data_IF_722311327434
#
_entry.id   IF_722311327434
#
_cell.length_a   1.000
_cell.length_b   1.000
_cell.length_c   1.000
_cell.angle_alpha   90.00
_cell.angle_beta   90.00
_cell.angle_gamma   90.00
#
_symmetry.space_group_name_H-M   'P 1'
#
loop_
_entity.id
_entity.type
_entity.pdbx_description
1 polymer ?
#
# COMPACT_ATOMS: atom_id res chain seq x y z
N UNK A 1 42.88 -19.05 -8.30
CA UNK A 1 42.32 -18.39 -9.83
C UNK A 1 41.22 -17.55 -8.63
N UNK A 2 41.09 -16.66 -8.16
CA UNK A 2 40.49 -16.04 -7.25
C UNK A 2 39.45 -14.91 -7.78
N UNK A 3 38.32 -15.63 -7.95
CA UNK A 3 36.71 -14.68 -8.72
C UNK A 3 36.85 -13.62 -7.69
N UNK A 4 37.54 -12.22 -7.93
CA UNK A 4 37.14 -11.07 -7.16
C UNK A 4 35.55 -10.90 -7.19
N UNK A 5 34.90 -10.64 -6.08
CA UNK A 5 33.42 -10.22 -5.93
C UNK A 5 33.72 -9.21 -5.56
N UNK A 6 33.31 -7.86 -6.64
CA UNK A 6 33.29 -6.64 -6.78
C UNK A 6 32.22 -6.57 -5.65
N UNK A 7 32.58 -6.09 -5.02
CA UNK A 7 31.55 -5.92 -3.18
C UNK A 7 30.57 -4.21 -3.63
N UNK A 8 29.60 -4.36 -3.46
CA UNK A 8 28.45 -3.46 -3.39
C UNK A 8 28.98 -1.70 -2.61
N UNK A 9 30.46 -1.92 -1.84
CA UNK A 9 31.32 -1.06 -1.08
C UNK A 9 31.44 0.16 -1.90
N UNK A 10 31.56 0.04 -3.43
CA UNK A 10 32.17 1.19 -4.28
C UNK A 10 31.02 2.42 -4.43
N UNK A 11 30.08 2.01 -3.49
CA UNK A 11 28.87 3.42 -4.31
C UNK A 11 29.32 4.56 -3.38
N UNK A 12 29.74 4.47 -1.96
CA UNK A 12 29.40 5.12 -1.14
C UNK A 12 30.50 6.44 -1.01
N UNK A 13 31.60 6.14 -1.89
CA UNK A 13 33.04 7.30 -2.31
C UNK A 13 32.37 7.74 -3.41
N UNK A 14 31.81 7.23 -4.69
CA UNK A 14 30.50 8.59 -5.56
C UNK A 14 29.69 9.12 -5.44
N UNK A 15 29.17 8.71 -4.15
CA UNK A 15 27.90 9.32 -4.14
C UNK A 15 28.37 10.96 -3.25
N UNK A 16 29.42 10.87 -2.43
CA UNK A 16 29.86 12.12 -1.36
C UNK A 16 30.59 12.63 -2.56
N UNK A 17 31.30 12.78 -3.63
CA UNK A 17 31.72 13.27 -4.78
C UNK A 17 30.70 13.86 -5.91
N UNK A 18 29.68 13.19 -6.06
CA UNK A 18 28.73 13.78 -7.24
C UNK A 18 27.82 14.62 -6.05
N UNK A 19 27.13 14.76 -5.21
CA UNK A 19 26.23 15.62 -4.04
C UNK A 19 27.51 17.17 -3.80
N UNK A 20 28.96 16.86 -3.40
CA UNK A 20 29.60 18.06 -2.96
C UNK A 20 30.10 18.80 -3.88
N UNK A 21 30.04 18.38 -5.41
CA UNK A 21 30.90 18.84 -5.99
C UNK A 21 32.72 18.98 -6.28
N UNK A 22 33.00 18.53 -5.21
CA UNK A 22 34.35 18.48 -4.10
C UNK A 22 35.82 17.81 -4.84
N UNK A 23 36.73 18.13 -5.27
CA UNK A 23 37.56 16.62 -5.48
C UNK A 23 37.29 15.31 -4.58
N UNK A 24 37.74 14.19 -5.37
CA UNK A 24 37.83 12.75 -5.08
C UNK A 24 38.46 12.90 -3.70
N UNK A 25 38.55 13.48 -2.47
CA UNK A 25 38.59 13.25 -1.48
C UNK A 25 38.06 11.72 -0.70
N UNK A 26 38.54 10.56 -1.14
CA UNK A 26 38.21 8.99 -0.19
C UNK A 26 38.48 9.60 1.25
N UNK A 27 37.04 9.60 1.69
CA UNK A 27 36.77 9.83 3.36
C UNK A 27 36.98 8.66 4.24
N UNK A 28 38.40 8.40 4.67
CA UNK A 28 38.87 7.43 5.45
C UNK A 28 37.90 7.14 6.51
N UNK A 29 37.52 6.27 7.06
CA UNK A 29 36.75 6.08 8.54
C UNK A 29 37.40 6.34 9.50
N UNK A 30 37.30 7.09 10.45
CA UNK A 30 37.84 7.42 12.01
C UNK A 30 36.97 6.64 13.02
N UNK A 31 37.69 6.29 13.99
CA UNK A 31 37.28 5.59 15.22
C UNK A 31 36.74 7.32 15.79
N UNK A 32 34.99 7.63 16.19
CA UNK A 32 34.63 8.51 17.24
C UNK A 32 34.12 8.00 18.35
N UNK A 33 34.37 8.70 19.40
CA UNK A 33 33.89 8.19 20.43
C UNK A 33 32.10 8.59 20.37
N UNK A 34 31.42 7.53 21.34
CA UNK A 34 29.91 7.60 21.00
C UNK A 34 29.44 8.92 21.61
N UNK A 35 29.87 9.47 23.07
CA UNK A 35 29.67 10.75 23.50
C UNK A 35 29.52 11.73 22.82
N UNK A 36 30.41 11.90 21.75
CA UNK A 36 30.77 13.07 20.94
C UNK A 36 29.53 13.27 19.56
N UNK A 37 28.98 12.24 19.77
CA UNK A 37 27.71 11.94 18.56
C UNK A 37 26.58 12.19 19.07
N UNK A 38 25.93 13.32 18.16
CA UNK A 38 24.45 13.69 18.75
C UNK A 38 23.36 13.07 17.49
N UNK A 39 22.09 12.76 18.01
CA UNK A 39 21.00 12.95 17.72
C UNK A 39 20.69 13.85 17.01
N UNK A 40 20.67 14.71 16.62
CA UNK A 40 19.92 15.47 15.94
C UNK A 40 19.12 15.49 14.85
N UNK A 41 18.91 14.66 14.29
CA UNK A 41 17.89 13.77 13.12
C UNK A 41 16.76 13.07 14.07
N UNK A 42 16.03 13.07 14.84
CA UNK A 42 15.79 12.22 15.72
C UNK A 42 13.88 13.19 15.35
N UNK A 43 13.85 14.21 15.09
CA UNK A 43 12.40 14.65 13.96
C UNK A 43 12.29 14.25 12.70
N UNK A 44 12.93 13.62 11.95
CA UNK A 44 12.78 12.91 11.28
C UNK A 44 13.14 11.58 10.63
N UNK A 45 13.09 10.76 11.94
CA UNK A 45 13.52 9.35 11.98
C UNK A 45 12.53 8.60 13.00
N UNK A 46 11.74 7.75 12.48
CA UNK A 46 10.90 6.67 13.12
C UNK A 46 11.44 5.13 12.89
N UNK A 47 12.43 4.76 14.06
CA UNK A 47 12.83 3.60 14.55
C UNK A 47 11.43 2.62 15.28
N UNK A 48 11.44 1.62 14.57
CA UNK A 48 10.74 0.59 15.62
C UNK A 48 11.66 0.10 16.60
N UNK A 49 10.99 0.02 17.65
CA UNK A 49 11.90 -1.29 18.55
C UNK A 49 12.18 -2.36 18.33
N UNK A 50 11.38 -2.93 17.22
CA UNK A 50 12.13 -4.23 16.52
C UNK A 50 13.32 -3.79 15.53
N UNK A 51 13.66 -2.87 14.77
CA UNK A 51 14.56 -2.75 13.86
C UNK A 51 15.55 -2.41 14.67
N UNK A 52 15.66 -1.93 16.35
CA UNK A 52 16.83 -1.41 16.89
C UNK A 52 16.95 -2.84 17.78
N UNK A 53 16.53 -3.78 17.89
CA UNK A 53 16.73 -5.19 18.64
C UNK A 53 17.70 -6.26 17.07
N UNK A 54 16.65 -6.03 16.35
CA UNK A 54 17.82 -6.55 15.63
C UNK A 54 19.10 -6.07 14.55
N UNK A 55 19.19 -4.81 14.83
CA UNK A 55 20.13 -4.10 14.81
C UNK A 55 21.46 -4.78 15.91
N UNK A 56 20.75 -4.24 17.28
CA UNK A 56 21.93 -4.79 18.56
C UNK A 56 22.56 -6.29 18.21
N UNK A 57 21.22 -6.87 17.97
CA UNK A 57 21.86 -8.81 18.08
C UNK A 57 23.05 -8.54 16.76
N UNK A 58 22.63 -7.85 16.05
CA UNK A 58 23.37 -7.73 14.54
C UNK A 58 25.15 -7.41 15.01
N UNK A 59 25.30 -6.01 15.66
CA UNK A 59 26.44 -5.83 15.85
C UNK A 59 27.02 -6.09 17.29
N UNK A 60 25.77 -7.16 18.35
CA UNK A 60 26.86 -7.78 19.03
C UNK A 60 27.31 -9.23 18.35
N UNK A 61 26.94 -10.26 17.23
CA UNK A 61 27.52 -11.15 16.70
C UNK A 61 28.52 -10.72 15.70
N UNK A 62 28.13 -9.58 14.99
CA UNK A 62 29.44 -9.39 13.66
C UNK A 62 30.12 -7.90 13.93
N UNK A 63 30.06 -7.30 14.71
CA UNK A 63 30.92 -6.12 14.95
C UNK A 63 29.73 -5.17 13.72
N UNK A 64 30.43 -4.02 13.88
CA UNK A 64 30.21 -2.86 13.06
C UNK A 64 31.31 -2.89 11.70
N UNK A 65 29.63 -3.63 10.56
CA UNK A 65 30.42 -4.05 9.55
C UNK A 65 30.66 -2.48 8.20
N UNK A 66 29.31 -1.53 8.72
CA UNK A 66 29.81 -0.43 7.90
C UNK A 66 29.68 1.05 8.94
N UNK A 67 30.35 2.13 8.51
CA UNK A 67 30.65 2.95 9.09
C UNK A 67 29.26 3.42 9.35
N UNK A 68 29.11 4.74 10.74
CA UNK A 68 28.09 5.43 10.54
C UNK A 68 28.45 7.04 9.65
N UNK A 69 27.77 8.23 9.16
CA UNK A 69 28.01 8.89 8.44
C UNK A 69 27.45 10.05 9.40
N UNK A 70 29.10 10.78 10.00
CA UNK A 70 28.56 12.09 10.61
C UNK A 70 28.82 13.42 10.21
N UNK A 71 28.00 14.49 10.47
CA UNK A 71 28.59 16.08 10.20
C UNK A 71 29.55 16.28 11.17
N UNK A 72 30.45 17.10 11.02
CA UNK A 72 31.08 18.21 11.39
C UNK A 72 30.91 19.18 12.38
N UNK A 73 30.82 19.03 14.10
CA UNK A 73 29.98 20.51 14.72
C UNK A 73 31.07 20.99 15.42
N UNK A 74 31.34 22.22 16.44
CA UNK A 74 32.30 22.85 16.57
C UNK A 74 32.82 22.06 18.29
N UNK A 75 31.35 21.51 18.59
CA UNK A 75 31.63 20.46 19.95
C UNK A 75 31.20 19.18 19.68
N UNK A 76 31.46 18.30 18.04
CA UNK A 76 31.17 17.18 18.52
C UNK A 76 30.53 17.24 17.03
N UNK A 77 29.67 15.79 17.03
CA UNK A 77 29.32 14.97 15.38
C UNK A 77 27.47 15.01 15.40
N UNK A 78 27.25 15.55 14.61
CA UNK A 78 25.50 15.17 13.97
C UNK A 78 25.69 14.11 13.42
N UNK A 79 24.42 13.15 14.10
CA UNK A 79 24.57 11.97 12.75
C UNK A 79 23.89 11.77 11.85
N UNK A 80 24.31 11.78 10.43
CA UNK A 80 23.36 11.51 8.96
C UNK A 80 23.08 10.39 9.02
N UNK A 81 23.93 9.43 9.33
CA UNK A 81 22.95 7.90 8.69
C UNK A 81 23.56 6.77 9.81
N UNK A 82 22.95 5.85 10.22
CA UNK A 82 23.75 4.74 10.72
C UNK A 82 22.48 4.79 12.26
N UNK A 83 21.67 5.93 12.74
CA UNK A 83 21.08 5.97 14.02
C UNK A 83 20.91 5.13 14.68
N UNK A 84 20.19 3.53 13.58
CA UNK A 84 20.21 2.17 14.70
C UNK A 84 21.12 1.64 14.91
N UNK A 85 22.58 2.05 14.45
CA UNK A 85 23.81 1.13 14.78
C UNK A 85 24.39 2.56 15.78
N UNK A 86 24.42 3.46 15.77
CA UNK A 86 24.97 3.80 17.39
C UNK A 86 24.05 3.90 18.17
N UNK A 87 22.57 3.75 18.21
CA UNK A 87 21.74 3.35 19.21
C UNK A 87 22.30 2.00 19.78
N UNK A 88 22.23 0.92 19.37
CA UNK A 88 22.69 -0.42 19.15
C UNK A 88 24.28 0.05 19.60
N UNK A 89 25.39 0.79 19.48
CA UNK A 89 26.38 0.88 20.03
C UNK A 89 26.43 1.28 21.22
N UNK A 90 24.90 2.16 21.61
CA UNK A 90 25.35 2.73 22.70
C UNK A 90 24.42 1.72 23.86
N UNK A 91 23.09 0.84 23.54
CA UNK A 91 23.07 -0.20 24.34
C UNK A 91 24.31 -1.41 24.61
N UNK A 92 24.96 -1.43 23.82
CA UNK A 92 25.64 -2.56 23.74
C UNK A 92 27.13 -1.78 24.23
N UNK A 93 27.33 -0.79 25.03
CA UNK A 93 28.30 -0.33 25.80
C UNK A 93 29.96 0.51 25.08
N UNK A 94 29.38 0.32 23.69
CA UNK A 94 30.79 0.15 23.14
C UNK A 94 31.65 2.00 22.79
N UNK A 95 32.44 2.23 23.53
CA UNK A 95 33.10 3.87 23.54
C UNK A 95 33.14 4.18 22.34
N UNK A 96 33.71 3.54 21.06
CA UNK A 96 33.55 4.36 19.95
C UNK A 96 33.14 3.62 18.34
N UNK A 97 32.76 4.41 17.53
CA UNK A 97 32.34 3.99 16.15
C UNK A 97 33.50 4.43 15.14
N UNK A 98 33.23 3.39 14.24
CA UNK A 98 33.82 3.67 12.88
C UNK A 98 32.67 4.57 12.00
N UNK A 99 33.11 6.29 11.54
CA UNK A 99 32.75 7.05 11.21
C UNK A 99 32.94 7.64 10.02
N UNK A 100 32.22 8.21 8.93
CA UNK A 100 33.07 9.09 8.02
C UNK A 100 32.22 10.15 8.20
N UNK A 101 33.22 11.20 8.19
CA UNK A 101 32.72 12.49 8.88
C UNK A 101 32.66 13.43 7.60
N UNK A 102 31.99 14.48 7.79
CA UNK A 102 31.83 15.46 6.87
C UNK A 102 31.50 16.88 7.22
N UNK A 103 32.20 17.88 6.72
CA UNK A 103 32.04 19.20 6.64
C UNK A 103 31.50 19.65 6.16
N UNK A 104 30.32 19.83 6.23
CA UNK A 104 28.64 19.90 5.54
C UNK A 104 27.76 21.12 6.39
N UNK A 105 27.09 21.88 5.47
CA UNK A 105 26.24 22.84 6.18
C UNK A 105 24.88 21.65 6.41
N UNK A 106 24.35 22.77 7.57
CA UNK A 106 23.21 21.59 7.87
C UNK A 106 22.02 21.39 7.04
N UNK A 107 21.71 22.12 5.63
CA UNK A 107 20.74 21.84 5.06
C UNK A 107 21.22 20.45 3.91
N UNK A 108 22.67 20.63 3.56
CA UNK A 108 23.69 19.79 2.79
C UNK A 108 23.38 18.15 3.80
N UNK A 109 23.36 17.93 4.96
CA UNK A 109 23.25 17.57 5.99
C UNK A 109 21.75 16.66 6.25
N UNK A 110 20.72 17.29 5.45
CA UNK A 110 19.56 17.21 5.98
C UNK A 110 19.65 16.37 3.81
N UNK A 111 20.11 16.87 3.36
CA UNK A 111 19.74 16.11 2.14
C UNK A 111 20.89 14.71 2.07
N UNK A 112 21.96 14.62 2.24
CA UNK A 112 22.44 13.86 2.55
C UNK A 112 21.91 12.64 3.07
N UNK A 113 20.73 12.44 4.50
CA UNK A 113 19.94 11.61 5.06
C UNK A 113 19.02 11.44 4.17
N UNK A 114 18.89 12.02 3.07
CA UNK A 114 17.46 11.19 1.93
C UNK A 114 18.46 10.64 1.14
N UNK A 115 19.74 10.85 0.57
CA UNK A 115 20.60 10.54 -0.41
C UNK A 115 21.23 9.51 0.11
N UNK A 116 21.54 8.67 1.37
CA UNK A 116 22.50 8.13 1.81
C UNK A 116 21.37 6.71 2.26
N UNK A 117 19.76 7.02 2.65
CA UNK A 117 18.99 5.78 2.48
C UNK A 117 17.77 5.72 1.23
N UNK A 118 18.34 6.57 -0.21
CA UNK A 118 17.46 6.44 -1.11
C UNK A 118 17.49 4.69 -1.55
N UNK A 119 18.35 4.06 -1.17
CA UNK A 119 18.53 2.52 -2.51
C UNK A 119 18.06 1.48 -1.25
N UNK A 120 18.21 1.83 0.01
CA UNK A 120 17.98 0.73 1.52
C UNK A 120 16.33 0.95 1.37
N UNK A 121 15.52 1.82 1.02
CA UNK A 121 14.21 2.46 1.19
C UNK A 121 14.12 2.65 2.90
N UNK A 122 14.88 3.09 3.85
CA UNK A 122 14.98 2.77 4.85
C UNK A 122 14.41 4.30 5.33
N UNK A 123 14.01 4.68 4.42
CA UNK A 123 13.08 6.25 4.69
C UNK A 123 11.77 5.98 4.28
N UNK A 124 10.79 6.55 4.84
CA UNK A 124 9.20 5.98 5.00
C UNK A 124 9.12 8.03 4.07
N UNK A 125 7.90 7.67 3.33
CA UNK A 125 7.21 9.08 2.71
C UNK A 125 7.02 10.14 3.54
N UNK A 126 7.03 9.82 5.10
CA UNK A 126 6.60 11.11 5.89
C UNK A 126 7.61 11.53 6.13
N UNK A 127 8.81 10.53 6.88
CA UNK A 127 10.30 10.97 6.78
C UNK A 127 10.87 12.08 5.96
N UNK A 128 10.67 11.65 4.49
CA UNK A 128 11.36 12.12 3.76
C UNK A 128 10.53 13.91 3.61
N UNK A 129 9.09 13.83 3.59
CA UNK A 129 8.41 15.05 3.95
C UNK A 129 8.74 15.43 4.80
N UNK A 130 8.76 14.74 6.04
CA UNK A 130 9.64 15.94 7.07
C UNK A 130 10.83 16.89 7.16
N UNK A 131 11.50 16.41 6.24
CA UNK A 131 13.50 16.53 6.07
C UNK A 131 13.38 17.91 4.66
N UNK A 132 12.39 17.25 3.80
CA UNK A 132 11.50 18.23 2.86
C UNK A 132 10.82 19.93 3.49
N UNK A 133 9.96 19.15 4.50
CA UNK A 133 9.46 20.54 5.10
C UNK A 133 10.63 21.90 5.54
N UNK A 134 11.62 20.95 5.95
CA UNK A 134 12.51 21.87 6.96
C UNK A 134 13.62 22.24 6.03
N UNK A 135 13.75 21.50 4.97
CA UNK A 135 14.76 22.39 3.96
C UNK A 135 13.92 23.50 3.35
N UNK A 136 12.69 23.96 3.36
CA UNK A 136 11.30 24.59 2.90
C UNK A 136 11.47 25.94 3.87
N UNK A 137 11.26 25.37 4.75
CA UNK A 137 10.86 26.60 6.05
C UNK A 137 11.56 26.78 6.80
N UNK A 138 12.84 26.09 7.72
CA UNK A 138 13.66 26.32 8.19
C UNK A 138 15.05 27.09 7.27
N UNK A 139 15.33 26.65 6.11
CA UNK A 139 16.24 26.87 5.38
C UNK A 139 15.87 27.91 4.70
N UNK A 140 14.89 28.23 4.30
CA UNK A 140 14.25 29.54 3.84
C UNK A 140 14.57 28.75 2.07
N UNK A 141 14.48 27.60 1.45
CA UNK A 141 14.80 26.92 0.42
C UNK A 141 13.43 26.89 -0.40
N UNK A 142 13.79 27.43 -1.95
CA UNK A 142 12.33 27.13 -2.84
C UNK A 142 12.33 25.62 -3.31
N UNK A 143 11.01 25.09 -3.15
CA UNK A 143 10.94 23.55 -3.74
C UNK A 143 11.78 23.60 -4.92
N UNK A 144 12.19 24.10 -5.92
CA UNK A 144 13.14 24.40 -7.21
C UNK A 144 14.60 23.80 -6.49
N UNK A 145 15.00 24.81 -5.82
CA UNK A 145 16.01 24.76 -4.71
C UNK A 145 16.35 23.17 -4.39
N UNK A 146 15.50 22.72 -3.75
CA UNK A 146 15.12 21.64 -2.95
C UNK A 146 15.11 20.55 -3.89
N UNK A 147 14.84 20.85 -5.04
CA UNK A 147 14.59 19.67 -6.49
C UNK A 147 16.28 19.48 -6.93
N UNK A 148 16.60 20.57 -6.56
CA UNK A 148 18.13 20.25 -7.28
C UNK A 148 19.07 19.80 -6.57
N UNK A 149 18.78 20.30 -5.23
CA UNK A 149 19.61 19.48 -4.05
C UNK A 149 19.73 17.91 -3.88
N UNK A 150 18.59 17.63 -3.77
CA UNK A 150 18.09 16.37 -3.55
C UNK A 150 18.69 15.53 -4.86
N UNK A 151 18.41 16.28 -6.14
CA UNK A 151 18.04 15.78 -7.51
C UNK A 151 16.77 15.29 -7.15
N UNK A 152 15.89 15.60 -6.81
CA UNK A 152 14.59 14.93 -7.07
C UNK A 152 13.43 15.48 -8.14
N UNK A 153 12.72 15.28 -8.35
CA UNK A 153 11.62 16.22 -9.58
C UNK A 153 10.99 17.23 -9.01
N UNK A 154 10.67 18.19 -9.24
CA UNK A 154 9.75 19.32 -8.70
C UNK A 154 8.81 18.64 -7.86
N UNK A 155 8.06 17.76 -9.13
CA UNK A 155 6.80 17.10 -8.25
C UNK A 155 6.68 15.93 -7.05
N UNK A 156 7.46 15.42 -7.45
CA UNK A 156 8.58 15.00 -5.79
C UNK A 156 8.22 15.85 -4.55
N UNK A 157 8.92 16.59 -4.89
CA UNK A 157 9.03 17.74 -3.55
C UNK A 157 7.67 18.06 -3.46
N UNK A 158 6.84 18.47 -3.82
CA UNK A 158 5.92 18.89 -4.13
C UNK A 158 4.85 17.89 -3.07
N UNK A 159 5.01 17.05 -3.34
CA UNK A 159 4.43 15.67 -2.90
C UNK A 159 4.42 15.53 -1.82
N UNK A 160 5.90 15.53 -1.44
CA UNK A 160 6.37 15.06 0.18
C UNK A 160 6.02 16.47 1.31
N UNK A 161 6.01 17.51 0.58
CA UNK A 161 5.33 19.05 1.23
C UNK A 161 4.07 18.83 1.57
N UNK A 162 3.29 18.69 0.29
CA UNK A 162 1.81 18.48 0.57
C UNK A 162 1.34 17.30 1.80
N UNK A 163 2.51 16.31 2.07
CA UNK A 163 1.88 15.28 2.64
C UNK A 163 1.88 16.09 3.99
N UNK A 164 3.32 16.09 4.61
CA UNK A 164 3.37 17.08 6.26
C UNK A 164 2.13 18.45 6.19
N UNK A 165 2.38 19.55 5.28
CA UNK A 165 1.46 20.29 5.57
C UNK A 165 -0.19 20.15 5.22
N UNK A 166 -0.47 18.89 4.64
CA UNK A 166 -1.93 18.70 4.35
C UNK A 166 -2.79 17.98 5.66
N UNK A 167 -1.83 17.23 6.36
CA UNK A 167 -2.04 16.25 7.25
C UNK A 167 -2.55 17.20 8.51
N UNK A 168 -3.67 16.73 9.58
CA UNK A 168 -3.98 17.32 10.82
C UNK A 168 -2.70 16.92 11.50
N UNK A 169 -2.43 17.51 12.52
CA UNK A 169 -1.33 17.33 13.79
C UNK A 169 -1.17 16.27 14.25
N UNK A 170 -2.68 15.74 14.76
CA UNK A 170 -3.27 14.98 15.43
C UNK A 170 -3.04 13.37 14.50
N UNK A 171 -3.09 13.46 13.41
CA UNK A 171 -2.57 12.39 12.61
C UNK A 171 -1.07 12.10 12.60
N UNK A 172 -0.32 13.45 12.80
CA UNK A 172 1.40 12.77 12.46
C UNK A 172 1.29 12.77 13.86
N UNK A 173 0.88 12.96 15.17
CA UNK A 173 0.77 12.39 16.01
C UNK A 173 0.96 10.68 16.26
N UNK A 174 -0.59 10.95 15.95
CA UNK A 174 -0.14 9.12 16.08
C UNK A 174 0.51 8.42 15.33
N UNK A 175 0.71 8.83 14.01
CA UNK A 175 2.32 8.14 13.03
C UNK A 175 3.06 8.18 14.07
N UNK A 176 4.03 9.35 14.56
CA UNK A 176 5.13 9.69 15.48
C UNK A 176 5.04 8.40 16.84
N UNK A 177 3.71 8.53 17.53
CA UNK A 177 3.13 7.20 18.42
C UNK A 177 3.68 6.04 18.04
N UNK A 178 2.92 5.51 16.34
CA UNK A 178 3.11 4.66 15.96
C UNK A 178 1.72 3.25 15.86
N UNK A 179 1.13 4.03 16.47
CA UNK A 179 -0.47 3.77 16.65
C UNK A 179 -1.14 3.28 15.52
N UNK A 180 -0.76 4.28 14.00
CA UNK A 180 -1.35 3.99 13.03
C UNK A 180 -0.06 3.82 12.17
N UNK A 181 0.33 3.37 11.32
CA UNK A 181 1.62 3.47 10.32
C UNK A 181 1.28 4.49 9.37
N UNK A 182 2.39 4.84 8.44
CA UNK A 182 2.61 6.11 7.40
C UNK A 182 1.74 5.53 6.45
N UNK A 183 1.34 4.47 6.42
CA UNK A 183 0.80 4.17 5.14
C UNK A 183 -0.83 4.68 5.58
N UNK A 184 -1.31 4.77 6.53
CA UNK A 184 -2.60 5.31 6.90
C UNK A 184 -2.56 6.89 6.43
N UNK A 185 -1.29 7.28 7.10
CA UNK A 185 -1.42 8.99 6.80
C UNK A 185 -1.33 9.57 5.61
N UNK A 186 -0.60 8.63 4.22
CA UNK A 186 -0.79 8.77 2.79
C UNK A 186 -2.19 8.81 2.24
N UNK A 187 -2.92 7.63 2.93
CA UNK A 187 -4.93 7.62 2.61
C UNK A 187 -5.58 8.71 3.26
N UNK A 188 -5.33 8.77 4.46
CA UNK A 188 -6.51 10.24 5.36
C UNK A 188 -5.56 11.59 4.30
N UNK A 189 -4.22 11.56 4.02
CA UNK A 189 -4.21 13.30 3.51
C UNK A 189 -4.67 13.45 2.26
N UNK A 190 -5.67 12.55 1.58
CA UNK A 190 -6.78 12.62 0.83
C UNK A 190 -7.61 13.53 1.05
N UNK A 191 -7.78 13.18 2.21
CA UNK A 191 -9.14 13.93 2.85
C UNK A 191 -8.89 15.58 3.16
N UNK A 192 -10.48 16.67 2.90
CA UNK A 192 -9.90 18.10 3.58
C UNK A 192 -9.48 17.21 4.89
N UNK A 193 -8.74 18.42 5.26
CA UNK A 193 -8.36 18.60 7.11
C UNK A 193 -9.64 18.36 7.85
N UNK A 194 -10.56 19.04 7.45
CA UNK A 194 -12.16 18.71 8.36
C UNK A 194 -12.28 17.48 8.67
N UNK A 195 -12.40 16.66 7.67
CA UNK A 195 -12.92 15.58 7.08
C UNK A 195 -11.59 14.11 8.22
N UNK A 196 -10.20 14.53 8.04
CA UNK A 196 -9.01 13.92 8.65
C UNK A 196 -9.55 12.94 9.92
N UNK A 197 -9.95 14.10 11.17
CA UNK A 197 -9.71 13.63 12.94
C UNK A 197 -10.76 12.77 12.74
N UNK A 198 -12.39 12.80 12.28
CA UNK A 198 -13.33 11.86 12.25
C UNK A 198 -13.13 10.20 11.59
N UNK A 199 -12.01 10.64 10.56
CA UNK A 199 -11.61 9.74 9.48
C UNK A 199 -10.84 8.77 10.62
N UNK A 200 -9.83 9.43 11.39
CA UNK A 200 -8.58 8.85 12.09
C UNK A 200 -9.24 8.24 13.10
N UNK A 201 -10.39 8.99 14.00
CA UNK A 201 -10.87 8.18 15.00
C UNK A 201 -11.48 6.98 14.60
N UNK A 202 -12.10 6.98 13.39
CA UNK A 202 -12.72 5.38 12.92
C UNK A 202 -11.59 4.37 12.80
N UNK A 203 -10.09 4.92 12.15
CA UNK A 203 -9.46 4.12 12.21
C UNK A 203 -8.87 3.73 13.42
N UNK A 204 -8.70 4.62 14.26
CA UNK A 204 -8.27 4.28 15.54
C UNK A 204 -9.42 2.69 16.70
N UNK A 205 -10.39 3.47 16.68
CA UNK A 205 -11.77 2.67 16.90
C UNK A 205 -11.70 1.67 16.90
N UNK A 206 -11.89 1.05 15.31
CA UNK A 206 -11.94 -0.01 14.96
C UNK A 206 -10.87 -1.11 14.30
N UNK A 207 -9.24 -0.65 14.46
CA UNK A 207 -8.47 -1.27 14.52
C UNK A 207 -8.40 -1.32 12.74
N UNK A 208 -8.37 -0.46 11.66
CA UNK A 208 -8.44 -0.63 10.40
C UNK A 208 -6.65 -0.98 10.29
N UNK A 209 -6.78 -1.70 9.27
CA UNK A 209 -5.43 -1.63 8.50
C UNK A 209 -5.46 -0.68 7.47
N UNK A 210 -3.99 -0.43 6.35
CA UNK A 210 -3.81 0.38 5.65
C UNK A 210 -4.78 0.54 4.33
N UNK A 211 -4.84 -0.64 4.18
CA UNK A 211 -5.86 -1.07 2.95
C UNK A 211 -6.99 -0.97 3.37
N UNK A 212 -7.66 -1.42 4.66
CA UNK A 212 -8.99 -1.06 4.76
C UNK A 212 -9.37 0.66 5.19
N UNK A 213 -8.35 1.21 5.64
CA UNK A 213 -8.09 2.78 5.77
C UNK A 213 -8.37 3.36 4.23
N UNK A 214 -7.82 2.82 3.40
CA UNK A 214 -7.97 3.53 1.88
C UNK A 214 -9.25 3.11 1.74
N UNK A 215 -10.13 1.98 1.77
CA UNK A 215 -11.68 1.70 1.28
C UNK A 215 -12.46 2.84 1.81
N UNK A 216 -12.38 3.21 3.25
CA UNK A 216 -12.78 3.96 3.62
C UNK A 216 -13.00 5.42 3.04
N UNK A 217 -11.44 5.78 2.98
CA UNK A 217 -11.20 7.12 2.51
C UNK A 217 -11.81 7.64 1.08
N UNK A 218 -11.77 6.40 -0.20
CA UNK A 218 -12.84 5.77 -1.19
C UNK A 218 -13.77 6.31 -1.34
N UNK A 219 -14.20 5.69 -0.17
CA UNK A 219 -15.84 5.96 -0.11
C UNK A 219 -16.39 7.52 0.47
N UNK A 220 -15.63 7.85 1.14
CA UNK A 220 -15.78 9.39 1.99
C UNK A 220 -15.63 10.46 0.56
N UNK A 221 -14.18 9.82 0.01
CA UNK A 221 -14.28 11.32 -1.52
C UNK A 221 -15.38 11.07 -2.31
N UNK A 222 -15.92 9.76 -2.53
CA UNK A 222 -17.57 9.36 -3.21
C UNK A 222 -18.83 9.98 -2.42
N UNK A 223 -18.66 10.32 -0.91
CA UNK A 223 -19.49 10.55 -0.01
C UNK A 223 -20.48 11.78 -0.63
N UNK A 224 -22.01 12.49 -1.32
CA UNK A 224 -21.94 13.51 -1.97
C UNK A 224 -22.99 14.13 -0.35
N UNK A 225 -23.63 13.88 0.30
CA UNK A 225 -23.94 14.25 1.44
C UNK A 225 -23.56 14.09 2.81
N UNK A 226 -23.72 14.55 3.70
CA UNK A 226 -23.31 14.40 5.20
C UNK A 226 -23.96 13.36 5.93
N UNK A 227 -24.68 12.99 5.49
CA UNK A 227 -25.44 12.06 6.12
C UNK A 227 -25.09 10.33 6.08
N UNK A 228 -24.24 10.17 4.89
CA UNK A 228 -23.50 9.48 4.32
C UNK A 228 -22.37 9.23 4.80
N UNK A 229 -21.78 10.36 4.49
CA UNK A 229 -20.47 10.68 5.37
C UNK A 229 -20.39 10.43 6.91
N UNK A 230 -21.19 10.76 7.68
CA UNK A 230 -21.64 10.03 9.18
C UNK A 230 -21.68 8.98 9.02
N UNK A 231 -22.61 8.29 8.46
CA UNK A 231 -22.93 6.87 8.37
C UNK A 231 -21.26 5.99 7.98
N UNK A 232 -20.46 6.61 6.77
CA UNK A 232 -19.63 5.83 7.03
C UNK A 232 -18.19 5.84 7.76
N UNK A 233 -18.06 6.76 9.03
CA UNK A 233 -17.79 6.65 10.07
C UNK A 233 -17.95 5.90 10.96
N UNK A 234 -19.50 6.13 11.14
CA UNK A 234 -20.60 4.98 12.23
C UNK A 234 -19.82 3.31 11.75
N UNK A 235 -19.80 3.17 11.16
CA UNK A 235 -20.01 2.21 10.29
C UNK A 235 -19.12 1.51 9.23
N UNK A 236 -17.47 2.08 9.58
CA UNK A 236 -16.73 1.30 8.49
C UNK A 236 -16.71 -0.01 8.15
N UNK A 237 -16.85 -1.02 9.28
CA UNK A 237 -16.47 -2.29 8.99
C UNK A 237 -17.73 -2.86 8.04
N UNK A 238 -18.83 -1.91 8.29
CA UNK A 238 -19.87 -2.87 7.29
C UNK A 238 -19.85 -2.29 5.37
N UNK A 239 -19.25 -1.09 5.54
CA UNK A 239 -19.01 -0.15 4.34
C UNK A 239 -17.62 -1.01 3.97
N UNK A 240 -16.78 -1.68 4.41
CA UNK A 240 -16.00 -2.51 4.33
C UNK A 240 -16.07 -3.54 3.70
N UNK A 241 -16.97 -4.47 4.35
CA UNK A 241 -17.80 -5.36 3.90
C UNK A 241 -18.37 -5.35 2.52
N UNK A 242 -19.59 -4.45 2.36
CA UNK A 242 -19.89 -4.21 0.86
C UNK A 242 -18.78 -4.02 0.46
N UNK A 243 -18.00 -3.20 -0.01
CA UNK A 243 -16.64 -2.91 -0.89
C UNK A 243 -16.16 -4.18 -1.27
N UNK A 244 -16.05 -4.99 -0.09
CA UNK A 244 -15.12 -6.42 -0.36
C UNK A 244 -15.89 -7.47 -1.09
N UNK A 245 -17.29 -7.50 -0.49
CA UNK A 245 -18.58 -8.45 -1.54
C UNK A 245 -18.21 -7.89 -2.86
N UNK A 246 -18.63 -6.58 -2.78
CA UNK A 246 -18.67 -6.25 -4.84
C UNK A 246 -17.20 -6.05 -5.60
N UNK A 247 -16.06 -6.66 -5.00
CA UNK A 247 -14.73 -6.74 -5.23
C UNK A 247 -14.06 -8.42 -5.39
N UNK A 248 -15.13 -9.06 -4.64
CA UNK A 248 -15.27 -10.24 -4.60
C UNK A 248 -15.12 -11.60 -6.07
N UNK A 249 -15.68 -10.58 -6.71
CA UNK A 249 -15.87 -10.26 -8.39
C UNK A 249 -15.16 -9.57 -9.61
N UNK A 250 -14.20 -9.10 -9.05
CA UNK A 250 -13.01 -8.03 -9.38
C UNK A 250 -11.48 -8.87 -9.71
N UNK A 251 -11.34 -9.02 -10.72
CA UNK A 251 -10.25 -9.26 -10.72
C UNK A 251 -9.11 -8.29 -12.03
N UNK A 252 -8.02 -7.59 -11.38
CA UNK A 252 -7.39 -6.92 -12.25
C UNK A 252 -6.76 -7.06 -13.30
N UNK A 253 -6.73 -8.20 -13.85
CA UNK A 253 -5.69 -8.70 -14.87
C UNK A 253 -6.62 -8.90 -16.12
N UNK A 254 -8.10 -8.67 -15.67
CA UNK A 254 -9.21 -8.86 -16.41
C UNK A 254 -9.68 -7.46 -16.93
N UNK A 255 -9.78 -7.55 -18.64
CA UNK A 255 -10.33 -5.92 -18.89
C UNK A 255 -11.56 -6.18 -18.52
N UNK A 256 -12.07 -4.56 -18.49
CA UNK A 256 -13.80 -4.61 -17.54
C UNK A 256 -14.72 -5.56 -18.24
N UNK A 257 -14.50 -5.88 -19.49
CA UNK A 257 -15.25 -6.93 -20.17
C UNK A 257 -14.89 -8.46 -19.34
N UNK A 258 -14.07 -8.87 -19.20
CA UNK A 258 -13.70 -10.04 -18.59
C UNK A 258 -13.99 -9.83 -16.82
N UNK A 259 -14.30 -8.70 -16.04
CA UNK A 259 -14.44 -9.01 -14.84
C UNK A 259 -16.04 -8.69 -15.30
N UNK A 260 -16.75 -8.14 -15.88
CA UNK A 260 -18.54 -8.78 -16.10
C UNK A 260 -18.87 -9.95 -16.48
N UNK A 261 -18.00 -10.67 -17.19
CA UNK A 261 -18.35 -11.82 -17.27
C UNK A 261 -17.69 -13.01 -15.86
N UNK A 262 -16.86 -12.31 -15.53
CA UNK A 262 -16.44 -13.41 -13.97
C UNK A 262 -17.40 -13.19 -13.28
N UNK A 263 -18.21 -11.70 -12.74
CA UNK A 263 -19.37 -11.54 -12.54
C UNK A 263 -20.89 -12.72 -12.60
N UNK A 264 -20.88 -12.56 -13.97
CA UNK A 264 -21.91 -13.08 -14.45
C UNK A 264 -21.62 -15.04 -14.29
N UNK A 265 -20.54 -15.29 -14.16
CA UNK A 265 -20.71 -16.68 -14.14
C UNK A 265 -20.95 -17.37 -12.96
N UNK A 266 -20.47 -16.42 -12.22
CA UNK A 266 -20.62 -16.18 -10.11
C UNK A 266 -22.23 -16.73 -10.14
N UNK A 267 -23.26 -15.69 -10.50
CA UNK A 267 -24.47 -15.40 -10.54
C UNK A 267 -24.68 -17.04 -11.09
N UNK A 268 -24.44 -17.29 -12.56
CA UNK A 268 -24.98 -18.67 -12.73
C UNK A 268 -24.76 -19.36 -12.09
N UNK A 269 -23.54 -19.66 -10.79
CA UNK A 269 -23.26 -20.89 -10.59
C UNK A 269 -24.17 -21.28 -9.52
N UNK A 270 -24.64 -19.56 -8.89
CA UNK A 270 -25.68 -19.33 -7.46
C UNK A 270 -26.63 -20.37 -7.95
N UNK A 271 -26.67 -19.83 -8.95
CA UNK A 271 -28.68 -20.35 -9.92
C UNK A 271 -28.85 -22.04 -10.40
N UNK A 272 -27.92 -22.50 -10.78
CA UNK A 272 -27.18 -23.53 -10.75
C UNK A 272 -27.03 -24.54 -9.70
N UNK A 273 -26.92 -24.01 -8.37
CA UNK A 273 -26.81 -24.38 -6.91
C UNK A 273 -28.16 -24.40 -6.20
N UNK A 274 -28.93 -23.41 -6.76
CA UNK A 274 -30.50 -23.67 -6.58
C UNK A 274 -31.33 -24.07 -6.84
N UNK A 275 -31.36 -24.30 -8.18
CA UNK A 275 -32.08 -25.03 -9.14
C UNK A 275 -31.42 -27.06 -8.87
N UNK A 276 -30.13 -27.01 -8.23
CA UNK A 276 -29.88 -28.42 -8.06
C UNK A 276 -30.26 -28.79 -6.85
N UNK A 277 -30.32 -27.65 -5.93
CA UNK A 277 -31.10 -27.80 -4.09
C UNK A 277 -33.09 -27.99 -4.46
N UNK A 278 -32.94 -27.51 -5.26
CA UNK A 278 -34.79 -27.30 -5.41
C UNK A 278 -34.69 -28.79 -6.47
N UNK A 279 -33.85 -29.52 -7.32
CA UNK A 279 -34.67 -30.70 -8.09
C UNK A 279 -34.17 -31.87 -7.15
N UNK A 280 -33.18 -31.64 -6.13
CA UNK A 280 -33.30 -32.66 -4.84
C UNK A 280 -34.28 -32.81 -4.61
N UNK A 281 -34.63 -32.03 -3.46
CA UNK A 281 -35.91 -31.78 -2.68
C UNK A 281 -37.14 -32.27 -3.47
N UNK A 282 -37.02 -32.02 -4.59
CA UNK A 282 -38.27 -32.40 -5.15
C UNK A 282 -38.52 -34.76 -5.89
N UNK A 283 -37.10 -34.82 -5.63
CA UNK A 283 -36.91 -36.09 -5.96
C UNK A 283 -36.71 -36.96 -4.45
N UNK A 284 -36.90 -36.20 -3.19
CA UNK A 284 -36.60 -36.21 -1.89
C UNK A 284 -37.94 -36.56 -1.18
N UNK A 285 -39.24 -35.40 -1.77
CA UNK A 285 -40.51 -35.35 -1.36
C UNK A 285 -41.40 -36.47 -2.34
N UNK A 286 -42.16 -36.86 -1.09
CA UNK A 286 -43.23 -38.02 -1.20
C UNK A 286 -44.34 -37.11 -2.09
N UNK A 287 -44.36 -36.62 -3.19
CA UNK A 287 -45.15 -35.60 -3.97
C UNK A 287 -46.46 -36.49 -3.99
N UNK A 288 -48.08 -36.04 -4.15
CA UNK A 288 -48.81 -36.32 -4.45
C UNK A 288 -49.19 -36.77 -6.11
N UNK A 289 -49.88 -37.11 -6.61
CA UNK A 289 -50.47 -36.64 -8.00
C UNK A 289 -50.73 -35.84 -8.38
N UNK A 290 -51.79 -34.87 -7.74
CA UNK A 290 -51.64 -33.52 -8.17
C UNK A 290 -50.76 -32.78 -8.19
N UNK A 291 -49.53 -32.44 -6.87
CA UNK A 291 -48.52 -32.09 -7.04
C UNK A 291 -47.59 -32.09 -8.17
N UNK A 292 -47.64 -33.12 -8.64
CA UNK A 292 -46.60 -33.72 -9.56
C UNK A 292 -47.10 -33.53 -11.23
N UNK A 293 -48.46 -33.67 -11.46
CA UNK A 293 -49.24 -33.11 -12.09
C UNK A 293 -48.97 -31.12 -12.14
N UNK A 294 -48.90 -30.80 -11.58
CA UNK A 294 -48.46 -29.41 -11.38
C UNK A 294 -47.03 -28.69 -11.72
N UNK A 295 -46.07 -29.99 -11.04
CA UNK A 295 -44.66 -29.16 -10.76
C UNK A 295 -44.20 -29.77 -12.07
N UNK A 296 -43.94 -30.75 -12.47
CA UNK A 296 -42.98 -31.91 -13.60
C UNK A 296 -43.35 -31.11 -15.11
N UNK A 297 -44.83 -30.49 -15.34
CA UNK A 297 -44.81 -30.02 -16.93
C UNK A 297 -43.19 -28.37 -16.93
N UNK A 298 -43.77 -27.51 -15.81
CA UNK A 298 -42.62 -26.52 -15.35
C UNK A 298 -40.88 -27.11 -15.15
N UNK A 299 -40.51 -28.22 -14.80
CA UNK A 299 -39.10 -28.43 -14.58
C UNK A 299 -38.47 -29.65 -16.09
N UNK A 300 -39.67 -29.86 -16.71
CA UNK A 300 -39.59 -30.36 -18.21
C UNK A 300 -39.26 -29.27 -19.35
N UNK A 301 -39.89 -27.97 -18.78
CA UNK A 301 -39.27 -26.82 -19.69
C UNK A 301 -38.15 -26.58 -19.59
N UNK A 302 -37.08 -26.71 -18.46
CA UNK A 302 -35.67 -26.11 -17.54
C UNK A 302 -34.94 -27.05 -18.92
N UNK A 303 -35.26 -28.36 -19.01
CA UNK A 303 -34.17 -29.50 -19.65
C UNK A 303 -33.60 -28.73 -20.66
N UNK A 304 -34.37 -28.27 -22.07
CA UNK A 304 -33.93 -27.73 -22.93
C UNK A 304 -32.59 -26.27 -22.93
N UNK A 305 -33.36 -25.84 -22.07
CA UNK A 305 -31.91 -24.96 -22.09
C UNK A 305 -30.65 -24.97 -21.26
N UNK A 306 -31.11 -26.42 -20.13
CA UNK A 306 -30.19 -27.03 -19.60
C UNK A 306 -29.40 -27.68 -20.75
N UNK A 307 -29.29 -28.53 -21.62
CA UNK A 307 -29.00 -29.04 -22.74
C UNK A 307 -28.48 -28.61 -23.49
N UNK A 308 -28.91 -27.20 -23.49
CA UNK A 308 -27.96 -25.95 -24.19
C UNK A 308 -26.70 -25.76 -23.86
N UNK A 309 -26.70 -25.43 -22.33
CA UNK A 309 -25.97 -25.27 -21.49
C UNK A 309 -24.92 -26.07 -20.91
N UNK A 310 -25.03 -27.51 -20.84
CA UNK A 310 -24.05 -28.12 -21.46
C UNK A 310 -23.26 -28.65 -22.36
N UNK A 311 -24.22 -28.47 -23.75
CA UNK A 311 -23.18 -28.31 -25.04
C UNK A 311 -22.39 -27.11 -25.13
N UNK A 312 -22.72 -26.05 -24.86
CA UNK A 312 -21.87 -24.88 -24.67
C UNK A 312 -20.50 -25.00 -23.56
N UNK A 313 -20.74 -25.40 -22.13
CA UNK A 313 -19.84 -26.16 -21.72
C UNK A 313 -18.89 -27.41 -22.21
N UNK A 314 -19.60 -27.82 -23.18
CA UNK A 314 -18.68 -29.14 -23.26
C UNK A 314 -17.82 -28.62 -24.63
N UNK A 315 -17.87 -27.58 -25.17
CA UNK A 315 -17.41 -26.79 -26.13
C UNK A 315 -16.00 -26.37 -25.44
N UNK A 316 -16.50 -25.54 -23.99
CA UNK A 316 -15.61 -24.79 -23.64
C UNK A 316 -14.52 -25.51 -23.07
N UNK A 317 -14.67 -27.11 -22.70
CA UNK A 317 -14.05 -27.78 -22.19
C UNK A 317 -13.21 -28.50 -22.89
N UNK A 318 -12.79 -28.19 -24.32
CA UNK A 318 -11.94 -28.57 -24.95
C UNK A 318 -11.14 -27.05 -25.97
N UNK A 319 -11.31 -26.50 -24.66
CA UNK A 319 -10.88 -25.16 -25.24
C UNK A 319 -8.79 -25.20 -24.45
N UNK A 320 -8.20 -25.67 -25.50
CA UNK A 320 -6.93 -25.31 -25.23
C UNK A 320 -6.49 -24.26 -26.00
N UNK A 321 -5.32 -23.75 -25.24
CA UNK A 321 -5.31 -21.91 -25.48
C UNK A 321 -4.49 -22.47 -26.67
N UNK A 322 -4.80 -21.41 -27.80
CA UNK A 322 -4.31 -21.32 -29.13
C UNK A 322 -2.94 -20.58 -28.87
N UNK A 323 -1.38 -21.54 -29.31
CA UNK A 323 -0.43 -21.01 -29.71
C UNK A 323 -0.43 -20.07 -30.47
N UNK A 324 -0.16 -18.91 -30.53
CA UNK A 324 -0.23 -17.74 -30.97
C UNK A 324 -0.71 -17.40 -32.95
N UNK A 325 -2.09 -16.99 -32.53
CA UNK A 325 -2.60 -16.01 -33.83
C UNK A 325 -3.52 -16.49 -34.11
N UNK A 326 -4.78 -17.42 -33.82
CA UNK A 326 -6.30 -17.07 -34.02
C UNK A 326 -7.34 -17.17 -33.00
N UNK A 327 -8.26 -16.39 -33.72
CA UNK A 327 -8.98 -15.52 -32.84
C UNK A 327 -10.09 -16.69 -32.84
N UNK A 328 -10.77 -16.80 -31.84
CA UNK A 328 -12.15 -17.32 -32.26
C UNK A 328 -13.33 -17.02 -32.62
N UNK A 329 -13.80 -17.14 -33.73
CA UNK A 329 -14.96 -16.43 -34.36
C UNK A 329 -16.15 -17.21 -33.57
N UNK A 330 -16.82 -17.08 -32.66
CA UNK A 330 -17.71 -17.24 -31.70
C UNK A 330 -18.94 -16.89 -32.32
N UNK A 331 -19.86 -16.73 -33.34
CA UNK A 331 -20.91 -16.15 -33.95
C UNK A 331 -21.70 -15.69 -32.19
N UNK A 332 -21.68 -14.74 -32.32
CA UNK A 332 -22.46 -14.48 -30.99
C UNK A 332 -23.62 -13.67 -31.75
N UNK A 333 -24.94 -13.93 -31.65
CA UNK A 333 -25.66 -13.29 -32.18
C UNK A 333 -26.17 -12.63 -31.49
N UNK A 334 -26.13 -11.29 -31.63
CA UNK A 334 -26.26 -9.99 -30.97
C UNK A 334 -27.92 -10.03 -30.58
N UNK A 335 -28.75 -10.02 -29.35
CA UNK A 335 -29.66 -10.42 -29.63
C UNK A 335 -30.45 -10.93 -28.25
N UNK A 336 -30.24 -12.11 -27.57
CA UNK A 336 -30.66 -12.98 -26.90
C UNK A 336 -30.28 -12.43 -25.50
N UNK A 337 -29.13 -11.24 -24.91
CA UNK A 337 -28.29 -11.22 -23.87
C UNK A 337 -29.49 -10.48 -23.48
N UNK A 338 -30.19 -9.48 -24.19
CA UNK A 338 -30.84 -7.98 -22.86
C UNK A 338 -31.61 -8.07 -23.51
N UNK A 339 -32.81 -9.54 -23.84
CA UNK A 339 -33.91 -9.25 -23.72
C UNK A 339 -34.24 -10.05 -22.05
N UNK A 340 -33.50 -11.06 -21.81
CA UNK A 340 -33.47 -11.34 -20.50
C UNK A 340 -32.77 -11.15 -19.48
N UNK A 341 -32.67 -10.04 -19.44
CA UNK A 341 -31.81 -9.14 -18.23
C UNK A 341 -32.52 -7.91 -17.33
N UNK A 342 -33.89 -7.58 -18.73
CA UNK A 342 -34.41 -6.28 -18.37
C UNK A 342 -36.06 -6.76 -17.74
N UNK A 343 -36.45 -7.87 -18.39
CA UNK A 343 -37.58 -8.36 -17.81
C UNK A 343 -38.09 -8.72 -16.80
N UNK A 344 -36.81 -8.76 -15.85
CA UNK A 344 -36.71 -10.15 -14.37
C UNK A 344 -36.31 -9.65 -13.20
N UNK A 345 -36.35 -8.13 -12.85
CA UNK A 345 -36.38 -7.91 -11.56
C UNK A 345 -37.49 -7.24 -11.04
N UNK A 346 -38.75 -7.17 -11.59
CA UNK A 346 -39.08 -5.93 -10.19
C UNK A 346 -39.84 -6.99 -8.85
N UNK A 347 -38.83 -7.16 -7.79
CA UNK A 347 -39.57 -7.80 -6.74
C UNK A 347 -39.81 -6.15 -6.27
N UNK A 348 -41.52 -6.49 -5.98
CA UNK A 348 -41.90 -5.96 -5.00
C UNK A 348 -41.81 -6.04 -3.61
N UNK A 349 -41.49 -5.11 -2.27
CA UNK A 349 -41.58 -6.16 -1.20
C UNK A 349 -42.70 -5.87 -0.51
N UNK A 350 -43.16 -6.61 -0.17
CA UNK A 350 -44.57 -6.67 0.75
C UNK A 350 -43.75 -7.65 2.04
N UNK A 351 -43.92 -6.87 3.59
CA UNK A 351 -43.95 -7.26 4.41
C UNK A 351 -44.59 -8.97 4.84
N UNK A 352 -43.43 -9.82 5.49
CA UNK A 352 -44.75 -10.08 7.21
C UNK A 352 -43.56 -10.21 7.72
#
# INVERSE_FOLDING_TARGET
>A
MFVCCKSRYDCTGWYAVLILGANRAKVDPILVNTEKIREWSNEYRLISPEALRAMVVSMQSTGQLQPVILQKQEDGYNIIDGIKRYRAALELGLEALQAMVFEVDTAMAKAMIIHYNRYNSSLSMYEQGLIVTSLVRDHLMSQKEVSRLLRQSHTWVCRRLSMIERLLPQVQDEIRMGSISVSHGRELVKLPRGNQGQALAAVLKEGLSSRECAMVVDKLLKSRNIQDTQYIYGHSREVIRQVLQKDKYYDSRLSDHGNQLLKSRELLRLQVNIISSVLQSVQTAKLSDEENDILLPGLKELLAPMNRLIEILKKLKHYERPGNGKQLDIPVQPGLVDQALISGISYQSQAY
#
